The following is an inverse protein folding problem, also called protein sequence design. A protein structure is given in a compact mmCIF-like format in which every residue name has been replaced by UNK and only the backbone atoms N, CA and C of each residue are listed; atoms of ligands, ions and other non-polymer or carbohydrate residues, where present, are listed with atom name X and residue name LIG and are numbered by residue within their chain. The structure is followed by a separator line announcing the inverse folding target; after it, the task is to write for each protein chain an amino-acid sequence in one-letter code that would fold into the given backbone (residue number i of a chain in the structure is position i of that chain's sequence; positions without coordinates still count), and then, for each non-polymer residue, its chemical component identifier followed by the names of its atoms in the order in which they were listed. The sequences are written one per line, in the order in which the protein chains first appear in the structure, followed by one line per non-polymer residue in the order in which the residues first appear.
data_IF_516029931945
#
_entry.id   IF_516029931945
#
_cell.length_a   1.000
_cell.length_b   1.000
_cell.length_c   1.000
_cell.angle_alpha   90.00
_cell.angle_beta   90.00
_cell.angle_gamma   90.00
#
_symmetry.space_group_name_H-M   'P 1'
#
loop_
_entity.id
_entity.type
_entity.pdbx_description
1 polymer ?
#
# COMPACT_ATOMS: atom_id res chain seq x y z
N UNK A 1 19.80 -9.08 -11.48
CA UNK A 1 20.16 -7.62 -10.41
C UNK A 1 21.76 -7.02 -10.90
N UNK A 2 22.11 -6.42 -11.65
CA UNK A 2 23.19 -5.87 -12.28
C UNK A 2 23.98 -5.37 -11.06
N UNK A 3 25.00 -5.04 -10.70
CA UNK A 3 25.71 -4.47 -9.70
C UNK A 3 25.89 -3.33 -9.97
N UNK A 4 25.15 -2.20 -9.22
CA UNK A 4 25.72 -0.82 -9.36
C UNK A 4 26.30 -0.48 -8.64
N UNK A 5 27.71 0.31 -9.50
CA UNK A 5 29.16 0.57 -8.89
C UNK A 5 28.44 1.90 -8.81
N UNK A 6 29.25 2.94 -7.78
CA UNK A 6 29.97 4.46 -7.67
C UNK A 6 29.35 4.84 -9.29
N UNK A 7 30.41 4.49 -10.06
CA UNK A 7 30.55 5.31 -11.06
C UNK A 7 29.10 5.25 -12.24
N UNK A 8 27.90 4.63 -11.99
CA UNK A 8 26.65 3.95 -12.50
C UNK A 8 26.17 5.66 -12.75
N UNK A 9 25.79 5.87 -14.48
CA UNK A 9 25.37 7.20 -14.47
C UNK A 9 24.03 6.64 -14.66
N UNK A 10 23.22 7.68 -13.79
CA UNK A 10 22.06 7.67 -13.15
C UNK A 10 21.10 8.49 -14.40
N UNK A 11 19.94 8.08 -14.86
CA UNK A 11 19.25 9.14 -15.41
C UNK A 11 17.97 9.60 -14.87
N UNK A 12 17.62 10.64 -14.95
CA UNK A 12 16.16 11.30 -13.94
C UNK A 12 14.66 10.95 -14.81
N UNK A 13 14.19 10.13 -14.95
CA UNK A 13 12.70 10.13 -15.88
C UNK A 13 11.86 11.26 -15.16
N UNK A 14 11.31 12.12 -15.94
CA UNK A 14 10.25 13.17 -14.66
C UNK A 14 8.95 12.64 -15.32
N UNK A 15 8.36 12.46 -14.36
CA UNK A 15 6.65 12.34 -14.97
C UNK A 15 5.92 13.60 -14.32
N UNK A 16 5.14 14.08 -15.41
CA UNK A 16 4.30 15.48 -15.49
C UNK A 16 3.30 15.38 -14.77
N UNK A 17 2.65 14.29 -15.03
CA UNK A 17 1.36 13.69 -14.11
C UNK A 17 1.88 12.88 -13.31
N UNK A 18 1.75 12.64 -12.19
CA UNK A 18 1.93 11.80 -10.76
C UNK A 18 0.94 10.67 -11.52
N UNK A 19 0.14 11.36 -11.19
CA UNK A 19 -1.50 9.66 -11.09
C UNK A 19 -1.04 9.31 -12.25
N UNK A 20 -0.87 9.73 -13.56
CA UNK A 20 -0.99 9.02 -14.31
C UNK A 20 0.43 7.93 -14.60
N UNK A 21 1.26 8.22 -14.26
CA UNK A 21 2.87 7.57 -13.67
C UNK A 21 2.27 6.20 -13.00
N UNK A 22 2.06 7.16 -11.73
CA UNK A 22 1.61 5.67 -11.02
C UNK A 22 0.45 4.82 -11.59
N UNK A 23 -0.27 4.90 -11.94
CA UNK A 23 -1.79 4.19 -12.85
C UNK A 23 -0.63 3.41 -14.38
N UNK A 24 0.20 4.13 -14.93
CA UNK A 24 1.13 3.40 -15.92
C UNK A 24 1.96 1.82 -15.23
N UNK A 25 1.86 2.57 -13.85
CA UNK A 25 2.82 1.23 -12.78
C UNK A 25 1.95 0.19 -12.51
N UNK A 26 0.81 0.55 -12.39
CA UNK A 26 -0.07 -0.18 -11.76
C UNK A 26 -1.02 -1.30 -13.13
N UNK A 27 -0.67 -0.45 -13.68
CA UNK A 27 -0.97 -1.14 -15.36
C UNK A 27 -0.55 -0.81 -16.48
N UNK A 28 0.18 -1.36 -16.54
CA UNK A 28 1.27 -1.32 -17.76
C UNK A 28 0.74 -1.36 -19.19
N UNK A 29 -0.32 -1.85 -19.23
CA UNK A 29 -1.42 -1.85 -20.78
C UNK A 29 -1.59 -0.19 -21.00
N UNK A 30 -1.94 0.44 -19.37
CA UNK A 30 -2.44 1.60 -19.64
C UNK A 30 -1.98 2.65 -21.09
N UNK A 31 -3.25 3.44 -21.31
CA UNK A 31 -2.75 4.06 -22.76
C UNK A 31 -2.18 5.54 -21.99
N UNK A 32 -1.85 5.76 -21.18
CA UNK A 32 -0.86 6.62 -20.33
C UNK A 32 0.65 6.45 -20.71
N UNK A 33 0.87 7.80 -20.87
CA UNK A 33 2.56 7.53 -21.92
C UNK A 33 3.10 9.05 -21.15
N UNK A 34 2.87 8.64 -19.52
CA UNK A 34 3.52 9.45 -18.43
C UNK A 34 5.26 10.39 -18.08
N UNK A 35 5.97 8.95 -18.70
CA UNK A 35 7.50 9.21 -19.13
C UNK A 35 7.83 10.74 -19.92
N UNK A 36 8.69 10.99 -19.57
CA UNK A 36 9.17 12.45 -20.73
C UNK A 36 10.02 12.12 -21.59
N UNK A 37 10.92 13.25 -21.45
CA UNK A 37 12.08 13.17 -22.65
C UNK A 37 12.43 11.56 -22.86
N UNK A 38 12.75 11.29 -24.38
CA UNK A 38 14.01 9.48 -24.11
C UNK A 38 15.58 10.69 -24.21
N UNK A 39 15.83 10.35 -23.05
CA UNK A 39 17.23 10.13 -22.95
C UNK A 39 17.91 8.77 -23.66
N UNK A 40 19.44 9.52 -24.25
CA UNK A 40 20.18 8.16 -24.84
C UNK A 40 20.84 7.42 -23.83
N UNK A 41 20.27 6.31 -23.26
CA UNK A 41 20.88 5.67 -22.12
C UNK A 41 21.09 4.16 -22.66
N UNK A 42 22.73 3.90 -22.16
CA UNK A 42 23.56 2.67 -22.68
C UNK A 42 23.11 1.72 -21.73
N UNK A 43 22.89 -0.10 -21.96
CA UNK A 43 22.99 -0.89 -21.07
C UNK A 43 24.19 -0.58 -19.68
N UNK A 44 23.68 -0.87 -18.42
CA UNK A 44 24.13 -1.03 -18.01
C UNK A 44 24.25 0.87 -16.84
N UNK A 45 23.26 1.77 -17.40
CA UNK A 45 22.91 2.86 -16.54
C UNK A 45 21.90 2.42 -16.01
N UNK A 46 21.61 3.26 -14.98
CA UNK A 46 20.56 3.29 -14.27
C UNK A 46 19.24 4.30 -14.38
N UNK A 47 18.58 3.80 -13.85
CA UNK A 47 16.55 4.77 -14.01
C UNK A 47 16.27 5.45 -13.07
N UNK A 48 16.41 6.71 -12.45
CA UNK A 48 15.54 6.90 -11.14
C UNK A 48 14.37 7.92 -11.72
N UNK A 49 13.20 7.16 -11.35
CA UNK A 49 11.90 8.31 -11.32
C UNK A 49 11.28 9.22 -10.85
N UNK A 50 11.31 10.13 -11.29
CA UNK A 50 10.43 11.36 -10.05
C UNK A 50 8.90 11.64 -10.98
N UNK A 51 8.34 11.68 -9.56
CA UNK A 51 6.95 12.13 -10.07
C UNK A 51 6.72 14.08 -9.20
N UNK A 52 6.00 14.45 -10.54
CA UNK A 52 5.40 15.72 -10.02
C UNK A 52 4.29 16.11 -8.76
N UNK A 53 4.93 15.12 -7.71
CA UNK A 53 3.60 16.05 -6.92
C UNK A 53 4.39 16.92 -5.92
N UNK A 54 3.75 17.03 -4.59
CA UNK A 54 3.76 18.23 -3.90
C UNK A 54 4.08 17.60 -2.14
N UNK A 55 5.14 17.27 -1.77
CA UNK A 55 6.51 17.48 -2.20
C UNK A 55 6.63 16.62 -3.50
N UNK A 56 7.76 16.86 -4.17
CA UNK A 56 7.98 16.21 -5.24
C UNK A 56 8.76 15.30 -4.59
N UNK A 57 8.30 13.87 -5.33
CA UNK A 57 8.67 12.55 -4.81
C UNK A 57 9.44 11.98 -6.21
N UNK A 58 10.03 10.49 -5.72
CA UNK A 58 10.85 9.47 -6.64
C UNK A 58 10.45 8.04 -5.93
N UNK A 59 10.09 7.44 -7.11
CA UNK A 59 10.33 5.86 -6.87
C UNK A 59 11.96 5.59 -6.41
N UNK A 60 11.89 4.95 -5.36
CA UNK A 60 13.28 4.81 -4.21
C UNK A 60 13.84 3.30 -4.69
N UNK A 61 13.74 3.12 -6.12
CA UNK A 61 14.17 1.87 -6.90
C UNK A 61 15.29 2.56 -7.97
N UNK A 62 16.21 1.59 -8.35
CA UNK A 62 17.27 2.15 -8.91
C UNK A 62 17.30 0.75 -10.01
N UNK A 63 16.60 0.92 -11.79
CA UNK A 63 16.91 -0.40 -12.51
C UNK A 63 17.87 0.14 -13.50
N UNK A 64 18.25 -1.22 -13.75
CA UNK A 64 19.35 -0.51 -14.96
C UNK A 64 18.50 -1.06 -16.26
N UNK A 65 19.06 -0.13 -16.96
CA UNK A 65 18.99 -0.07 -18.59
C UNK A 65 19.63 -1.77 -18.94
N UNK A 66 18.71 -2.52 -19.54
CA UNK A 66 19.28 -4.03 -20.14
C UNK A 66 19.60 -3.68 -21.60
N UNK A 67 18.73 -3.28 -22.36
CA UNK A 67 18.95 -3.10 -23.55
C UNK A 67 18.42 -1.73 -24.14
N UNK A 68 18.77 -1.10 -25.60
CA UNK A 68 17.91 0.23 -26.24
C UNK A 68 16.83 0.00 -26.24
N UNK A 69 15.64 -0.94 -26.09
CA UNK A 69 14.70 -0.92 -26.50
C UNK A 69 13.98 0.34 -25.04
N UNK A 70 14.13 1.01 -24.85
CA UNK A 70 13.60 2.40 -24.08
C UNK A 70 13.90 2.46 -22.42
N UNK A 71 13.31 2.99 -21.61
CA UNK A 71 13.17 3.11 -20.07
C UNK A 71 11.96 2.44 -19.75
N UNK A 72 10.78 2.71 -20.59
CA UNK A 72 9.58 2.27 -19.90
C UNK A 72 10.20 0.13 -19.72
N UNK A 73 10.56 -0.73 -20.17
CA UNK A 73 10.80 -1.87 -19.64
C UNK A 73 11.27 -1.73 -18.81
N UNK A 74 12.33 -0.90 -18.05
CA UNK A 74 12.98 -0.67 -17.07
C UNK A 74 12.19 -0.47 -16.02
N UNK A 75 11.35 0.66 -16.02
CA UNK A 75 10.50 1.09 -15.57
C UNK A 75 9.21 0.55 -14.91
N UNK A 76 9.11 -0.34 -15.52
CA UNK A 76 8.02 -1.49 -15.34
C UNK A 76 8.62 -2.72 -14.09
N UNK A 77 10.13 -2.66 -14.61
CA UNK A 77 10.31 -3.78 -13.54
C UNK A 77 10.24 -3.00 -12.31
N UNK A 78 10.35 -1.52 -11.83
CA UNK A 78 10.16 -1.31 -10.51
C UNK A 78 8.86 -2.10 -9.12
N UNK A 79 8.22 -2.62 -10.65
CA UNK A 79 7.21 -3.40 -9.76
C UNK A 79 7.00 -5.01 -9.11
N UNK A 80 8.21 -5.24 -10.67
CA UNK A 80 9.07 -6.99 -10.21
C UNK A 80 9.92 -7.22 -8.93
N UNK A 81 9.64 -6.71 -7.79
CA UNK A 81 10.36 -6.94 -6.52
C UNK A 81 10.55 -8.54 -6.47
N UNK A 82 11.55 -9.00 -5.82
CA UNK A 82 11.68 -10.44 -5.93
C UNK A 82 10.67 -10.81 -4.83
N UNK A 83 9.96 -9.83 -4.08
CA UNK A 83 9.96 -10.50 -2.06
C UNK A 83 7.86 -9.89 -2.73
N UNK A 84 7.55 -9.07 -4.04
CA UNK A 84 6.06 -8.94 -4.01
C UNK A 84 5.57 -7.74 -3.25
N UNK A 85 6.68 -7.13 -3.01
CA UNK A 85 6.37 -5.66 -2.79
C UNK A 85 6.31 -4.43 -3.45
N UNK A 86 5.55 -3.25 -3.71
CA UNK A 86 5.83 -2.25 -4.17
C UNK A 86 6.82 -0.91 -3.80
N UNK A 87 7.08 -0.64 -5.12
CA UNK A 87 8.06 0.50 -4.78
C UNK A 87 7.77 1.38 -4.20
N UNK A 88 8.50 2.07 -3.13
CA UNK A 88 8.46 3.31 -2.16
C UNK A 88 8.50 4.59 -3.05
N UNK A 89 7.92 5.52 -2.38
CA UNK A 89 7.94 6.79 -3.08
C UNK A 89 8.88 7.62 -2.03
N UNK A 90 9.59 8.26 -1.79
CA UNK A 90 9.87 9.10 -1.19
C UNK A 90 9.85 10.25 -1.78
N UNK A 91 9.97 11.54 -0.83
CA UNK A 91 10.10 13.00 -1.21
C UNK A 91 11.13 13.27 -1.46
N UNK A 92 11.94 13.82 -2.56
CA UNK A 92 12.99 13.94 -2.95
C UNK A 92 14.12 14.99 -1.91
N UNK A 93 13.74 15.43 -1.46
CA UNK A 93 14.78 16.19 -0.80
C UNK A 93 15.33 15.85 0.40
N UNK A 94 14.36 14.53 0.62
CA UNK A 94 14.32 13.88 1.91
C UNK A 94 15.57 12.52 1.33
N UNK A 95 15.37 11.89 0.22
CA UNK A 95 16.19 11.11 -0.03
C UNK A 95 17.28 11.53 -0.50
N UNK A 96 17.81 12.94 -1.02
CA UNK A 96 18.83 13.80 -1.10
C UNK A 96 19.93 13.62 -0.05
N UNK A 97 19.08 14.52 1.09
CA UNK A 97 19.88 14.59 2.46
C UNK A 97 19.96 13.13 3.11
N UNK A 98 19.53 11.96 2.79
CA UNK A 98 19.73 10.99 3.45
C UNK A 98 21.06 9.85 2.26
N UNK A 99 20.94 10.68 0.85
CA UNK A 99 22.18 9.62 0.50
C UNK A 99 22.97 10.55 -0.34
N UNK A 100 23.11 11.83 -0.37
CA UNK A 100 23.75 12.62 -0.95
C UNK A 100 23.24 12.50 -2.54
N UNK A 101 22.49 12.58 -2.56
CA UNK A 101 22.06 12.64 -4.14
C UNK A 101 21.65 13.62 -4.80
N UNK A 102 22.28 13.93 -5.47
CA UNK A 102 22.31 15.01 -6.05
C UNK A 102 21.31 15.49 -8.00
N UNK A 103 20.84 15.73 -8.15
CA UNK A 103 19.64 16.07 -9.20
C UNK A 103 20.11 17.36 -9.90
N UNK A 104 20.71 17.52 -11.05
CA UNK A 104 20.60 18.34 -12.02
C UNK A 104 20.38 18.36 -13.19
N UNK A 105 20.45 19.16 -14.45
CA UNK A 105 20.20 19.13 -15.54
C UNK A 105 21.57 19.31 -16.56
N UNK A 106 22.11 19.03 -17.64
CA UNK A 106 23.00 18.69 -18.28
C UNK A 106 22.76 18.77 -19.59
N UNK A 107 23.13 18.83 -21.25
CA UNK A 107 23.41 19.04 -22.38
C UNK A 107 22.65 17.80 -22.64
N UNK A 108 22.34 16.77 -21.78
CA UNK A 108 22.45 14.86 -22.21
C UNK A 108 20.67 14.56 -21.83
N UNK A 109 20.65 15.73 -20.40
CA UNK A 109 19.06 15.55 -19.75
C UNK A 109 19.05 15.59 -18.10
N UNK A 110 18.16 15.05 -17.73
CA UNK A 110 18.00 15.39 -16.37
C UNK A 110 19.01 14.10 -15.48
N UNK A 111 19.88 14.53 -15.03
CA UNK A 111 21.00 13.27 -14.07
C UNK A 111 20.98 13.34 -12.85
N UNK A 112 21.21 12.67 -12.21
CA UNK A 112 21.23 12.33 -10.79
C UNK A 112 23.21 11.81 -10.55
N UNK A 113 23.69 12.41 -9.30
CA UNK A 113 25.48 12.18 -8.66
C UNK A 113 24.88 11.30 -7.03
N UNK A 114 25.26 10.36 -7.23
CA UNK A 114 25.51 9.88 -5.57
C UNK A 114 24.99 8.15 -5.49
N UNK A 115 25.49 7.33 -6.68
CA UNK A 115 24.58 5.97 -7.51
C UNK A 115 24.89 5.30 -5.89
N UNK A 116 26.36 5.01 -5.34
CA UNK A 116 26.43 4.46 -4.45
C UNK A 116 25.67 4.47 -2.96
N UNK A 117 25.60 5.86 -2.40
CA UNK A 117 24.73 6.59 -1.39
C UNK A 117 23.24 5.70 -1.73
N UNK A 118 22.91 6.18 -2.81
CA UNK A 118 21.20 5.46 -3.24
C UNK A 118 21.09 4.25 -3.02
N UNK A 119 22.14 3.25 -4.39
CA UNK A 119 22.31 1.85 -4.17
C UNK A 119 22.43 1.38 -2.42
N UNK A 120 23.05 1.97 -1.60
CA UNK A 120 23.12 1.30 -0.37
C UNK A 120 21.50 1.46 0.79
N UNK A 121 21.00 2.74 0.29
CA UNK A 121 19.76 3.18 0.91
C UNK A 121 18.86 1.70 0.38
N UNK A 122 18.71 2.13 -0.93
CA UNK A 122 17.81 0.81 -1.22
C UNK A 122 17.80 -0.79 -0.71
N UNK A 123 19.21 -1.09 -1.13
CA UNK A 123 19.74 -2.26 -0.61
C UNK A 123 19.34 -2.77 1.14
N UNK A 124 19.77 -1.47 1.40
CA UNK A 124 19.19 -1.74 3.50
C UNK A 124 17.70 -1.63 3.31
N UNK A 125 16.72 -1.90 2.12
CA UNK A 125 15.56 -2.00 2.14
C UNK A 125 14.78 -1.24 3.01
N UNK A 126 14.10 -0.16 2.54
CA UNK A 126 13.32 0.66 2.72
C UNK A 126 11.96 -0.18 2.67
N UNK A 127 11.22 -1.22 3.79
CA UNK A 127 10.19 -2.07 3.55
C UNK A 127 9.27 -1.31 2.96
N UNK A 128 8.69 -1.54 1.83
CA UNK A 128 7.47 -1.29 1.08
C UNK A 128 6.53 -0.53 2.23
N UNK A 129 6.73 0.82 2.59
CA UNK A 129 6.16 1.54 3.91
C UNK A 129 4.86 1.65 3.67
N UNK A 130 3.93 0.16 4.08
CA UNK A 130 2.72 0.22 4.20
C UNK A 130 1.96 0.51 4.99
N UNK A 131 3.08 0.90 6.43
CA UNK A 131 2.48 1.68 7.86
C UNK A 131 1.60 2.45 7.36
N UNK A 132 0.63 3.02 8.26
CA UNK A 132 -0.62 3.98 7.86
C UNK A 132 0.35 5.37 7.78
N UNK A 133 1.48 5.62 8.59
CA UNK A 133 1.71 6.37 8.51
C UNK A 133 2.36 7.32 7.16
N UNK A 134 3.14 6.15 6.38
CA UNK A 134 3.54 6.67 5.31
C UNK A 134 2.28 7.50 4.33
N UNK A 135 1.34 6.78 4.35
CA UNK A 135 0.01 7.21 3.61
C UNK A 135 -0.60 8.71 4.09
N UNK A 136 -0.38 9.27 5.44
CA UNK A 136 -1.47 10.05 5.81
C UNK A 136 -1.27 11.51 5.53
N UNK A 137 -1.45 12.42 5.07
CA UNK A 137 -1.32 13.69 5.02
C UNK A 137 -2.31 14.03 3.35
N UNK A 138 -2.57 15.56 3.01
CA UNK A 138 -3.46 15.68 2.12
C UNK A 138 -2.81 15.97 0.99
N UNK A 139 -1.12 15.12 0.70
CA UNK A 139 -0.30 16.36 -0.29
C UNK A 139 -0.93 14.97 -1.21
N UNK A 140 -0.25 15.56 -2.60
CA UNK A 140 -0.40 14.89 -3.74
C UNK A 140 0.53 13.49 -3.49
N UNK A 141 1.55 14.02 -2.88
CA UNK A 141 2.57 12.73 -2.40
C UNK A 141 2.04 11.24 -1.52
N UNK A 142 0.65 12.31 -0.65
CA UNK A 142 0.13 11.17 0.10
C UNK A 142 -0.56 10.13 -0.84
N UNK A 143 -1.39 10.70 -1.68
CA UNK A 143 -2.35 10.49 -2.44
C UNK A 143 -1.73 9.60 -3.22
N UNK A 144 -0.46 9.71 -4.54
CA UNK A 144 0.54 8.77 -4.87
C UNK A 144 0.77 7.80 -4.29
N UNK A 145 0.90 7.64 -2.94
CA UNK A 145 1.28 6.59 -1.93
C UNK A 145 0.05 5.78 -1.82
N UNK A 146 -1.52 5.94 -1.31
CA UNK A 146 -2.43 5.78 -1.24
C UNK A 146 -2.67 4.57 -2.52
N UNK A 147 -2.31 5.18 -3.64
CA UNK A 147 -2.77 4.71 -5.20
C UNK A 147 -2.02 4.08 -5.16
N UNK A 148 -0.39 3.50 -5.19
CA UNK A 148 0.24 2.94 -5.16
C UNK A 148 0.06 1.35 -4.09
N UNK A 149 -0.29 1.86 -3.16
CA UNK A 149 -0.78 0.81 -1.93
C UNK A 149 -1.79 0.35 -2.21
N UNK A 150 -2.69 0.70 -3.36
CA UNK A 150 -4.10 0.23 -3.36
C UNK A 150 -3.66 -1.02 -4.64
N UNK A 151 -2.67 -0.73 -5.45
CA UNK A 151 -2.20 -1.76 -6.03
C UNK A 151 -3.10 -2.20 -7.07
N UNK A 152 -3.85 -1.74 -7.62
CA UNK A 152 -4.95 -1.55 -8.71
C UNK A 152 -6.27 -1.96 -7.78
N UNK A 153 -6.63 -1.78 -6.70
CA UNK A 153 -7.98 -2.26 -6.42
C UNK A 153 -8.56 -1.55 -4.91
N UNK A 154 -9.89 -1.50 -5.67
CA UNK A 154 -10.83 -0.57 -4.83
C UNK A 154 -10.64 -1.24 -3.32
N UNK A 155 -10.04 -0.26 -2.45
CA UNK A 155 -10.12 -0.38 -0.81
C UNK A 155 -11.75 -0.68 -0.34
N UNK A 156 -12.55 0.23 -1.01
CA UNK A 156 -13.83 -0.12 -0.49
C UNK A 156 -14.54 -1.32 -0.80
N UNK A 157 -14.47 -1.79 -2.05
CA UNK A 157 -15.32 -2.83 -2.45
C UNK A 157 -14.32 -4.00 -2.88
N UNK A 158 -13.07 -3.98 -3.21
CA UNK A 158 -12.37 -5.00 -3.42
C UNK A 158 -12.32 -5.32 -4.71
N UNK A 159 -12.89 -4.37 -5.69
CA UNK A 159 -12.89 -4.75 -6.94
C UNK A 159 -11.62 -4.03 -7.96
N UNK A 160 -11.11 -4.73 -8.72
CA UNK A 160 -10.30 -3.94 -9.40
C UNK A 160 -10.51 -2.78 -10.03
N UNK A 161 -10.07 -1.66 -10.11
CA UNK A 161 -10.15 -0.93 -10.39
C UNK A 161 -9.76 -0.53 -12.40
N UNK A 162 -10.67 -0.02 -13.06
CA UNK A 162 -10.32 -0.01 -14.48
C UNK A 162 -9.42 0.96 -14.45
N UNK A 163 -8.27 0.24 -14.79
CA UNK A 163 -6.81 1.61 -15.28
C UNK A 163 -6.39 1.61 -16.30
N UNK A 164 -7.26 0.60 -17.61
CA UNK A 164 -7.26 0.94 -18.85
C UNK A 164 -7.66 1.50 -19.56
N UNK A 165 -8.39 2.38 -19.05
CA UNK A 165 -9.52 3.43 -19.71
C UNK A 165 -8.23 4.59 -20.05
N UNK A 166 -9.17 5.36 -21.20
CA UNK A 166 -8.48 6.38 -21.73
C UNK A 166 -8.50 7.90 -20.35
N UNK A 167 -9.72 7.89 -19.25
CA UNK A 167 -9.68 8.58 -18.46
C UNK A 167 -9.74 7.60 -17.25
N UNK A 168 -9.08 6.78 -17.03
CA UNK A 168 -9.22 6.40 -15.99
C UNK A 168 -8.60 6.68 -14.51
N UNK A 169 -7.56 8.03 -15.02
CA UNK A 169 -7.47 9.25 -13.70
C UNK A 169 -8.46 10.06 -12.92
N UNK A 170 -9.67 9.57 -13.84
CA UNK A 170 -11.38 10.81 -13.30
C UNK A 170 -11.85 9.54 -12.25
N UNK A 171 -11.64 8.11 -12.93
CA UNK A 171 -12.23 7.27 -12.47
C UNK A 171 -11.88 6.51 -11.01
N UNK A 172 -10.80 7.08 -10.53
CA UNK A 172 -9.97 6.50 -9.53
C UNK A 172 -10.16 7.60 -8.56
N UNK A 173 -10.77 7.68 -7.26
CA UNK A 173 -10.91 8.61 -6.44
C UNK A 173 -9.83 8.41 -5.07
N UNK A 174 -9.14 9.12 -4.26
CA UNK A 174 -8.45 9.31 -3.30
C UNK A 174 -8.40 10.14 -2.50
N UNK A 175 -9.14 9.04 -0.98
CA UNK A 175 -9.26 9.50 0.26
C UNK A 175 -8.41 9.91 1.09
N UNK A 176 -7.21 10.96 0.85
CA UNK A 176 -6.00 11.26 2.08
C UNK A 176 -7.21 11.44 3.82
N UNK A 177 -6.34 11.25 4.64
CA UNK A 177 -6.32 11.36 6.18
C UNK A 177 -5.00 12.13 6.85
N UNK A 178 -5.40 13.45 7.75
CA UNK A 178 -4.40 13.45 8.24
C UNK A 178 -3.95 12.51 9.10
N UNK A 179 -2.39 12.41 9.46
CA UNK A 179 -1.72 12.06 10.88
C UNK A 179 -2.67 12.62 11.47
N UNK A 180 -3.13 12.94 12.55
CA UNK A 180 -3.26 13.45 13.88
C UNK A 180 -2.43 12.66 14.97
N UNK A 181 -1.49 12.98 15.37
CA UNK A 181 -0.79 12.17 16.55
C UNK A 181 -0.98 12.04 17.72
N UNK A 182 -2.22 13.22 18.16
CA UNK A 182 -2.74 13.87 19.37
C UNK A 182 -4.21 12.87 19.25
N UNK A 183 -4.90 12.54 18.32
CA UNK A 183 -6.10 11.78 18.19
C UNK A 183 -6.06 11.04 18.85
N UNK A 184 -6.96 10.55 19.99
CA UNK A 184 -7.67 9.25 20.72
C UNK A 184 -7.85 8.35 19.72
N UNK A 185 -6.48 6.90 19.75
CA UNK A 185 -7.47 5.92 19.27
C UNK A 185 -8.22 5.57 19.93
N UNK A 186 -9.53 5.01 18.77
CA UNK A 186 -10.37 4.47 19.50
C UNK A 186 -9.96 2.92 20.13
N UNK A 187 -10.12 3.01 21.34
CA UNK A 187 -9.94 1.28 21.72
C UNK A 187 -10.65 0.48 21.06
N UNK A 188 -10.87 -0.49 20.56
CA UNK A 188 -11.61 -1.91 20.44
C UNK A 188 -12.05 -2.17 21.80
N UNK A 189 -13.11 -2.66 22.05
CA UNK A 189 -14.25 -2.79 23.23
C UNK A 189 -13.36 -4.38 23.93
N UNK A 190 -13.27 -5.19 22.51
CA UNK A 190 -13.15 -6.65 22.75
C UNK A 190 -11.46 -6.70 23.10
N UNK A 191 -11.08 -6.90 24.27
CA UNK A 191 -10.02 -7.37 24.77
C UNK A 191 -10.09 -9.03 24.76
N UNK A 192 -9.76 -10.16 23.97
CA UNK A 192 -10.07 -11.35 24.17
C UNK A 192 -9.83 -11.65 25.74
N UNK A 193 -10.31 -12.48 26.40
CA UNK A 193 -10.28 -12.74 28.10
C UNK A 193 -8.98 -13.68 28.25
N UNK A 194 -8.27 -13.50 29.47
CA UNK A 194 -7.40 -13.94 30.09
C UNK A 194 -7.61 -15.38 29.59
N UNK A 195 -6.52 -16.73 29.26
CA UNK A 195 -6.61 -18.05 29.60
C UNK A 195 -6.70 -18.09 31.01
N UNK A 196 -7.48 -18.98 31.84
CA UNK A 196 -7.13 -19.58 32.59
C UNK A 196 -6.20 -20.17 33.04
N UNK A 197 -4.78 -20.16 33.72
CA UNK A 197 -4.28 -20.87 33.15
C UNK A 197 -3.84 -21.82 34.41
N UNK A 198 -4.25 -23.54 33.02
CA UNK A 198 -4.04 -25.02 34.10
C UNK A 198 -2.56 -25.25 33.77
N UNK A 199 -2.02 -25.22 35.04
CA UNK A 199 -0.35 -25.41 35.27
C UNK A 199 1.12 -25.13 34.30
N UNK A 200 1.57 -24.41 34.73
CA UNK A 200 2.86 -23.82 34.91
C UNK A 200 4.00 -24.62 34.31
N UNK A 201 4.42 -24.81 32.76
CA UNK A 201 5.83 -25.21 32.48
C UNK A 201 6.61 -24.60 31.66
N UNK A 202 7.61 -24.90 30.78
CA UNK A 202 8.34 -24.04 30.27
C UNK A 202 7.54 -23.55 28.63
N UNK A 203 6.28 -23.95 28.63
CA UNK A 203 5.57 -23.82 27.12
C UNK A 203 4.59 -22.65 27.03
N UNK A 204 4.71 -22.16 29.11
CA UNK A 204 4.08 -20.98 29.12
C UNK A 204 4.94 -19.97 28.88
N UNK A 205 5.89 -19.78 28.17
CA UNK A 205 6.46 -18.92 28.19
C UNK A 205 5.39 -17.83 26.86
N UNK A 206 5.39 -16.62 28.12
CA UNK A 206 4.28 -15.67 27.94
C UNK A 206 5.16 -14.96 26.27
N UNK A 207 4.62 -15.35 25.05
CA UNK A 207 4.66 -14.11 23.88
C UNK A 207 3.52 -13.20 23.89
N UNK A 208 3.94 -12.12 24.61
CA UNK A 208 2.87 -10.67 25.29
C UNK A 208 2.40 -9.90 23.94
N UNK A 209 2.89 -10.14 23.04
CA UNK A 209 2.75 -9.18 21.67
C UNK A 209 1.59 -9.40 20.95
N UNK A 210 0.97 -10.46 21.43
CA UNK A 210 -0.51 -11.08 20.54
C UNK A 210 -1.71 -9.80 21.24
N UNK A 211 -1.66 -9.36 22.17
CA UNK A 211 -2.49 -8.64 22.71
C UNK A 211 -2.87 -7.51 23.26
N UNK A 212 -2.46 -7.08 22.50
CA UNK A 212 -2.33 -5.28 22.56
C UNK A 212 -3.60 -5.31 21.93
N UNK A 213 -4.93 -4.17 22.48
CA UNK A 213 -6.10 -3.94 21.42
C UNK A 213 -5.78 -3.07 20.36
N UNK A 214 -6.33 -3.61 19.51
CA UNK A 214 -5.97 -3.31 17.82
C UNK A 214 -6.62 -1.74 17.79
N UNK A 215 -5.49 -0.87 18.23
CA UNK A 215 -6.24 1.29 18.03
C UNK A 215 -6.52 0.90 16.97
N UNK A 216 -7.37 1.69 16.44
CA UNK A 216 -8.17 2.22 14.96
C UNK A 216 -8.07 3.66 15.33
N UNK A 217 -7.51 3.72 13.94
CA UNK A 217 -7.31 5.39 13.71
C UNK A 217 -8.79 5.96 13.69
N UNK A 218 -8.93 7.24 13.64
CA UNK A 218 -10.44 7.58 13.40
C UNK A 218 -10.86 7.64 12.03
N UNK A 219 -9.76 7.42 10.83
CA UNK A 219 -9.82 7.34 9.72
C UNK A 219 -9.29 6.59 8.96
N UNK A 220 -9.16 6.56 7.36
CA UNK A 220 -8.19 5.24 6.85
C UNK A 220 -7.91 5.39 5.54
N UNK A 221 -6.91 6.02 4.72
CA UNK A 221 -6.31 6.47 3.76
C UNK A 221 -6.90 5.01 2.27
N UNK A 222 -7.63 5.62 1.38
CA UNK A 222 -8.33 4.43 0.57
C UNK A 222 -8.10 4.87 -1.01
N UNK A 223 -7.94 4.24 -1.69
CA UNK A 223 -8.05 4.17 -2.73
C UNK A 223 -9.98 3.68 -3.59
N UNK A 224 -10.46 4.33 -3.95
CA UNK A 224 -12.07 3.75 -4.86
C UNK A 224 -12.23 3.94 -6.09
N UNK A 225 -12.98 3.77 -6.37
CA UNK A 225 -14.07 3.35 -7.60
C UNK A 225 -14.68 4.27 -7.62
N UNK A 226 -15.82 4.80 -8.61
CA UNK A 226 -16.64 5.59 -8.75
C UNK A 226 -17.90 5.52 -8.05
N UNK A 227 -18.68 4.43 -7.64
CA UNK A 227 -19.81 3.16 -6.97
C UNK A 227 -19.22 3.34 -5.69
N UNK A 228 -18.05 3.60 -5.21
CA UNK A 228 -17.40 3.51 -3.71
C UNK A 228 -17.34 5.04 -2.99
N UNK A 229 -16.72 5.84 -4.08
CA UNK A 229 -16.67 7.66 -4.03
C UNK A 229 -17.91 7.56 -3.63
N UNK A 230 -19.12 7.41 -4.62
CA UNK A 230 -20.36 7.75 -4.75
C UNK A 230 -21.55 7.30 -3.71
N UNK A 231 -21.26 6.16 -3.18
CA UNK A 231 -21.72 5.54 -2.19
C UNK A 231 -21.44 6.45 -0.94
N UNK A 232 -20.42 6.61 -0.88
CA UNK A 232 -19.86 6.62 0.86
C UNK A 232 -20.25 8.40 0.24
N UNK A 233 -20.18 9.49 -0.68
CA UNK A 233 -20.68 10.80 -0.13
C UNK A 233 -22.25 10.91 -0.52
N UNK A 234 -22.82 9.98 -1.16
CA UNK A 234 -24.41 10.21 -0.92
C UNK A 234 -25.20 9.41 0.74
N UNK A 235 -24.56 8.41 0.87
CA UNK A 235 -24.30 8.04 1.79
C UNK A 235 -24.30 8.96 3.67
N UNK A 236 -23.69 10.00 3.09
CA UNK A 236 -23.23 10.91 3.94
C UNK A 236 -22.07 10.61 5.30
N UNK A 237 -21.00 9.99 4.35
CA UNK A 237 -19.88 9.28 5.07
C UNK A 237 -18.99 10.43 5.39
N UNK A 238 -18.23 10.96 6.33
CA UNK A 238 -16.94 11.64 6.22
C UNK A 238 -15.53 11.02 6.32
N UNK A 239 -15.64 9.91 7.31
CA UNK A 239 -14.78 9.01 6.57
C UNK A 239 -15.03 7.49 6.17
N UNK A 240 -13.90 7.08 5.84
CA UNK A 240 -13.54 5.95 4.82
C UNK A 240 -13.83 4.56 6.06
N UNK A 241 -13.51 4.82 6.99
CA UNK A 241 -13.70 3.48 8.15
C UNK A 241 -15.16 3.33 8.78
N UNK A 242 -16.03 4.30 8.30
CA UNK A 242 -17.36 4.40 8.77
C UNK A 242 -18.43 3.65 7.46
N UNK A 243 -17.65 4.09 6.15
CA UNK A 243 -18.31 3.40 5.25
C UNK A 243 -17.52 1.99 5.17
N UNK A 244 -16.52 1.80 5.75
CA UNK A 244 -16.08 0.19 5.10
C UNK A 244 -16.67 -0.49 6.04
N UNK A 245 -17.12 -0.03 7.03
CA UNK A 245 -17.48 -0.70 7.77
C UNK A 245 -19.56 -0.73 7.44
N UNK A 246 -19.78 0.14 7.62
CA UNK A 246 -21.19 -0.01 7.15
C UNK A 246 -21.86 -1.09 6.03
N UNK A 247 -20.69 -1.76 4.80
CA UNK A 247 -20.78 -2.36 4.04
C UNK A 247 -20.71 -3.69 4.63
N UNK A 248 -20.19 -4.14 5.97
CA UNK A 248 -20.25 -5.06 6.54
C UNK A 248 -21.94 -5.27 7.15
N UNK A 249 -21.51 -6.73 7.61
CA UNK A 249 -22.91 -7.18 8.58
C UNK A 249 -22.79 -6.62 9.60
N UNK A 250 -24.25 -6.71 10.66
CA UNK A 250 -24.43 -6.29 12.10
C UNK A 250 -23.96 -7.77 12.41
N UNK A 251 -23.58 -7.12 13.90
CA UNK A 251 -23.01 -8.28 15.11
C UNK A 251 -24.30 -8.52 15.35
N UNK A 252 -25.07 -10.42 14.99
CA UNK A 252 -26.40 -10.72 15.45
C UNK A 252 -26.54 -10.99 16.98
N UNK A 253 -25.76 -10.42 17.63
CA UNK A 253 -25.60 -10.58 19.26
C UNK A 253 -25.66 -8.64 19.64
N UNK A 254 -24.61 -8.06 19.35
CA UNK A 254 -24.54 -6.73 19.80
C UNK A 254 -25.30 -5.61 18.83
N UNK A 255 -25.70 -6.15 17.79
CA UNK A 255 -26.14 -5.30 16.78
C UNK A 255 -25.02 -3.97 16.33
N UNK A 256 -23.83 -3.89 16.59
CA UNK A 256 -22.38 -3.23 16.59
C UNK A 256 -22.04 -3.54 14.74
N UNK A 257 -22.01 -2.50 13.88
CA UNK A 257 -21.27 -2.68 12.99
C UNK A 257 -19.81 -2.57 12.22
N UNK A 258 -19.13 -2.72 13.83
CA UNK A 258 -17.95 -3.17 13.50
C UNK A 258 -17.74 -4.59 13.59
N UNK A 259 -17.61 -4.74 12.13
CA UNK A 259 -17.03 -6.54 12.27
C UNK A 259 -15.69 -6.33 11.75
N UNK A 260 -15.32 -7.37 11.37
CA UNK A 260 -13.96 -7.83 10.59
C UNK A 260 -14.38 -9.27 10.01
N UNK A 261 -13.86 -9.41 8.72
CA UNK A 261 -14.00 -10.32 7.49
C UNK A 261 -12.74 -11.32 8.58
N UNK A 262 -13.27 -12.40 8.82
CA UNK A 262 -11.92 -13.57 9.33
C UNK A 262 -11.28 -13.87 7.69
N UNK A 263 -9.52 -13.90 7.82
CA UNK A 263 -9.08 -14.29 6.94
C UNK A 263 -7.93 -15.94 7.57
N UNK A 264 -8.04 -16.86 6.99
CA UNK A 264 -7.39 -17.98 7.64
C UNK A 264 -5.97 -17.87 7.39
N UNK A 265 -5.03 -17.03 7.70
CA UNK A 265 -3.90 -17.07 7.45
C UNK A 265 -3.23 -18.93 8.36
N UNK A 266 -2.81 -19.38 7.55
CA UNK A 266 -2.06 -20.62 8.16
C UNK A 266 -1.05 -20.60 9.21
N UNK A 267 -0.06 -21.18 9.40
CA UNK A 267 1.31 -20.36 10.05
C UNK A 267 1.65 -19.85 10.35
N UNK A 268 1.50 -18.44 9.09
CA UNK A 268 1.72 -17.30 9.38
C UNK A 268 1.22 -16.28 10.24
N UNK A 269 2.26 -15.79 10.63
CA UNK A 269 2.32 -14.50 11.46
C UNK A 269 1.84 -13.03 10.92
N UNK A 270 1.28 -12.93 10.35
CA UNK A 270 0.51 -12.08 9.01
C UNK A 270 -0.57 -11.51 10.15
N UNK A 271 -0.16 -9.97 10.97
CA UNK A 271 -1.19 -9.33 11.26
C UNK A 271 -2.06 -8.51 9.80
N UNK A 272 -3.51 -8.45 9.58
CA UNK A 272 -3.22 -7.65 8.40
C UNK A 272 -3.17 -6.21 8.70
N UNK A 273 -2.96 -5.29 7.88
CA UNK A 273 -2.91 -3.89 8.31
C UNK A 273 -4.02 -3.38 8.13
N UNK A 274 -4.79 -3.72 7.51
CA UNK A 274 -6.15 -3.19 7.20
C UNK A 274 -6.97 -3.53 8.74
N UNK A 275 -7.30 -2.73 9.16
CA UNK A 275 -8.78 -2.53 11.12
C UNK A 275 -9.53 -3.24 10.85
N UNK A 276 -10.33 -3.71 9.33
CA UNK A 276 -11.70 -4.24 9.00
C UNK A 276 -11.47 -6.08 8.72
N UNK A 277 -10.24 -6.27 8.93
CA UNK A 277 -9.62 -7.72 8.46
C UNK A 277 -9.03 -8.49 9.84
N UNK A 278 -9.26 -9.80 10.31
CA UNK A 278 -8.89 -10.05 11.07
C UNK A 278 -8.28 -11.70 10.77
N UNK A 279 -6.91 -11.90 11.21
CA UNK A 279 -6.13 -13.57 10.46
C UNK A 279 -6.86 -14.01 12.21
N UNK A 280 -7.03 -15.66 11.88
CA UNK A 280 -7.17 -16.54 12.62
C UNK A 280 -6.29 -17.45 12.66
N UNK A 281 -5.78 -18.40 12.87
CA UNK A 281 -4.81 -19.64 12.91
C UNK A 281 -5.93 -20.71 12.35
N UNK A 282 -5.13 -21.92 12.39
CA UNK A 282 -5.54 -23.34 11.69
C UNK A 282 -7.46 -23.14 12.14
N UNK A 283 -7.81 -22.63 12.86
CA UNK A 283 -9.20 -22.68 13.08
C UNK A 283 -10.02 -21.74 12.54
N UNK A 284 -11.21 -22.11 11.78
CA UNK A 284 -12.00 -21.60 11.34
C UNK A 284 -13.06 -21.37 12.66
N UNK A 285 -12.94 -19.80 12.76
CA UNK A 285 -14.05 -19.58 13.63
C UNK A 285 -15.77 -18.67 13.28
N UNK A 286 -15.64 -18.54 12.72
CA UNK A 286 -16.38 -18.12 10.94
C UNK A 286 -16.46 -17.15 10.58
N UNK A 287 -16.52 -16.31 9.61
CA UNK A 287 -16.38 -15.85 8.01
C UNK A 287 -16.38 -13.90 8.91
N UNK A 288 -17.01 -13.73 10.07
CA UNK A 288 -17.13 -12.48 10.40
C UNK A 288 -16.46 -12.34 12.15
N UNK A 289 -15.83 -11.57 12.54
CA UNK A 289 -16.06 -10.90 13.73
C UNK A 289 -16.83 -9.97 14.14
N UNK A 290 -17.14 -9.87 15.22
CA UNK A 290 -17.95 -8.25 15.71
C UNK A 290 -16.67 -8.06 16.91
N UNK A 291 -15.73 -6.43 16.59
CA UNK A 291 -14.72 -6.21 17.25
C UNK A 291 -15.68 -4.94 18.43
N UNK A 292 -16.54 -5.17 18.48
CA UNK A 292 -17.04 -4.96 20.01
C UNK A 292 -17.35 -5.91 21.00
N UNK A 293 -17.74 -6.82 20.43
CA UNK A 293 -18.11 -8.31 21.54
C UNK A 293 -17.26 -8.84 21.40
N UNK A 294 -16.51 -9.36 20.22
CA UNK A 294 -15.50 -10.39 19.64
C UNK A 294 -16.36 -11.94 19.21
N UNK A 295 -17.66 -11.72 19.39
CA UNK A 295 -18.34 -12.46 19.04
C UNK A 295 -18.30 -12.81 17.32
N UNK A 296 -17.81 -14.03 17.06
CA UNK A 296 -17.82 -14.55 15.51
C UNK A 296 -19.00 -15.52 15.14
N UNK A 297 -19.39 -14.78 13.56
CA UNK A 297 -20.37 -15.24 13.14
C UNK A 297 -20.26 -15.35 11.66
N UNK A 298 -21.42 -16.03 10.86
CA UNK A 298 -21.34 -16.44 9.51
C UNK A 298 -20.51 -17.57 8.86
N UNK A 299 -21.36 -18.39 8.62
CA UNK A 299 -20.57 -19.96 8.37
C UNK A 299 -19.44 -20.15 7.55
N UNK A 300 -18.73 -21.21 7.40
CA UNK A 300 -17.47 -20.89 7.10
C UNK A 300 -17.50 -21.14 5.06
N UNK A 301 -16.70 -20.80 4.49
CA UNK A 301 -16.32 -20.00 3.20
C UNK A 301 -16.87 -21.96 2.38
N UNK A 302 -16.49 -23.00 3.28
CA UNK A 302 -16.29 -24.28 2.82
C UNK A 302 -18.11 -24.94 2.77
N UNK A 303 -18.60 -24.00 3.08
CA UNK A 303 -20.26 -24.66 2.80
C UNK A 303 -20.77 -24.23 1.45
N UNK A 304 -20.01 -23.61 0.40
CA UNK A 304 -20.79 -22.96 -0.50
C UNK A 304 -20.23 -24.18 -1.74
N UNK A 305 -19.36 -25.01 -1.22
CA UNK A 305 -18.68 -25.61 -2.85
C UNK A 305 -20.30 -26.60 -2.87
N UNK A 306 -21.01 -26.74 -3.97
CA UNK A 306 -22.05 -27.42 -4.43
C UNK A 306 -21.63 -29.01 -4.09
N UNK A 307 -22.30 -29.83 -3.59
CA UNK A 307 -21.88 -31.27 -3.46
C UNK A 307 -22.17 -31.83 -4.77
N UNK A 308 -21.15 -31.99 -5.77
CA UNK A 308 -21.12 -32.66 -6.82
C UNK A 308 -21.56 -34.07 -6.24
N UNK A 309 -22.39 -34.65 -6.96
CA UNK A 309 -23.31 -35.93 -6.59
C UNK A 309 -22.44 -37.23 -7.51
#
# INVERSE_FOLDING_TARGET
MGEIDSDTKIHVVRAVAWKDAIIKLLEPSSPYRPWGEEFDAEPGDAVLVMLETEPTSVIAELVTVESRDGVEPAIARCMDTEKGGRPALLELETLAHLTGLEVYRDESGVIARGAAGLAEFIARRVPASGGLRYRQGHSTLAAARILLDSGGWCTGCRRELDLTAANARYHVHIHTVDADPAAPWTPVAYEPPEPVSDEYGPDSIRVTKWREPIRLPLDWPAALCDDCHDEMRMGGFTGFLDFRFSRHPRCPVCSARWTMRTMTSGFTDWRPREPWLRTTGCCSLGKWQCGACGHPFGGDDREDEPEDG
#
